data_IF_460296582668
#
_entry.id   IF_460296582668
#
_cell.length_a   1.000
_cell.length_b   1.000
_cell.length_c   1.000
_cell.angle_alpha   90.00
_cell.angle_beta   90.00
_cell.angle_gamma   90.00
#
_symmetry.space_group_name_H-M   'P 1'
#
loop_
_entity.id
_entity.type
_entity.pdbx_description
1 polymer ?
#
# COMPACT_ATOMS: atom_id res chain seq x y z
N UNK A 1 -13.95 3.55 27.06
CA UNK A 1 -13.30 3.58 25.20
C UNK A 1 -12.75 2.91 24.77
N UNK A 2 -13.23 2.38 23.38
CA UNK A 2 -12.93 1.65 22.45
C UNK A 2 -14.13 1.48 21.81
N UNK A 3 -13.48 2.68 20.67
CA UNK A 3 -14.56 2.41 19.47
C UNK A 3 -13.48 3.23 17.93
N UNK A 4 -12.29 2.14 18.19
CA UNK A 4 -11.73 2.49 16.69
C UNK A 4 -10.66 1.27 16.39
N UNK A 5 -10.91 0.43 15.52
CA UNK A 5 -10.28 -0.66 14.97
C UNK A 5 -10.14 -0.53 13.37
N UNK A 6 -11.21 0.29 12.63
CA UNK A 6 -11.40 0.20 11.04
C UNK A 6 -10.44 1.17 10.31
N UNK A 7 -10.14 2.38 11.05
CA UNK A 7 -9.75 3.67 10.79
C UNK A 7 -8.00 3.24 10.30
N UNK A 8 -7.71 2.40 11.40
CA UNK A 8 -5.83 2.19 11.73
C UNK A 8 -5.61 2.05 10.35
N UNK A 9 -6.10 0.65 10.74
CA UNK A 9 -6.13 -0.22 8.83
C UNK A 9 -6.55 0.25 7.24
N UNK A 10 -7.40 1.38 7.59
CA UNK A 10 -7.38 2.47 6.30
C UNK A 10 -6.67 3.20 6.55
N UNK A 11 -6.00 3.70 6.88
CA UNK A 11 -4.98 5.14 7.07
C UNK A 11 -3.36 4.47 6.79
N UNK A 12 -2.63 3.56 7.64
CA UNK A 12 -1.58 2.56 6.72
C UNK A 12 -1.72 2.45 5.19
N UNK A 13 -3.47 2.09 4.70
CA UNK A 13 -3.37 1.63 3.14
C UNK A 13 -3.46 2.77 2.28
N UNK A 14 -3.89 3.73 2.76
CA UNK A 14 -3.79 4.98 1.65
C UNK A 14 -2.23 5.69 2.03
N UNK A 15 -1.55 5.75 2.93
CA UNK A 15 -0.07 5.88 3.09
C UNK A 15 0.76 4.69 2.34
N UNK A 16 0.79 3.65 2.12
CA UNK A 16 1.27 2.70 1.57
C UNK A 16 1.17 3.11 -0.27
N UNK A 17 0.29 3.03 -0.25
CA UNK A 17 -0.91 3.84 -1.78
C UNK A 17 0.10 5.10 -2.40
N UNK A 18 -0.04 6.35 -1.63
CA UNK A 18 0.86 7.31 -1.68
C UNK A 18 2.07 6.99 -2.15
N UNK A 19 2.84 6.41 -0.75
CA UNK A 19 3.89 5.98 -1.13
C UNK A 19 4.39 5.11 -1.82
N UNK A 20 4.07 4.26 -2.59
CA UNK A 20 4.15 3.42 -3.62
C UNK A 20 3.68 4.02 -4.90
N UNK A 21 3.13 4.61 -5.03
CA UNK A 21 2.74 5.58 -6.07
C UNK A 21 4.23 6.56 -6.28
N UNK A 22 4.44 7.07 -5.59
CA UNK A 22 5.54 8.14 -5.24
C UNK A 22 6.87 7.59 -5.72
N UNK A 23 6.65 6.20 -5.29
CA UNK A 23 8.31 4.96 -5.39
C UNK A 23 9.09 4.79 -6.77
N UNK A 24 9.98 5.47 -6.94
CA UNK A 24 10.37 5.26 -8.17
C UNK A 24 11.09 3.55 -8.42
N UNK A 25 10.88 2.80 -9.05
CA UNK A 25 9.76 1.61 -9.39
C UNK A 25 11.86 0.58 -9.15
N UNK A 26 11.65 0.78 -7.75
CA UNK A 26 13.22 -0.19 -7.58
C UNK A 26 12.62 -1.78 -7.96
N UNK A 27 12.92 -2.40 -8.83
CA UNK A 27 12.16 -4.05 -9.60
C UNK A 27 13.73 -5.09 -8.63
N UNK A 28 14.45 -4.29 -7.71
CA UNK A 28 15.07 -5.45 -7.05
C UNK A 28 14.72 -5.75 -5.76
N UNK A 29 13.70 -5.47 -4.98
CA UNK A 29 12.87 -6.03 -3.56
C UNK A 29 11.80 -6.47 -4.49
N UNK A 30 11.35 -7.42 -3.68
CA UNK A 30 9.68 -7.86 -3.82
C UNK A 30 8.87 -7.43 -3.08
N UNK A 31 7.69 -6.14 -3.46
CA UNK A 31 7.03 -5.08 -3.02
C UNK A 31 5.81 -5.80 -1.52
N UNK A 32 5.57 -6.88 -1.54
CA UNK A 32 4.40 -7.03 -0.70
C UNK A 32 5.41 -7.42 0.91
N UNK A 33 6.64 -8.17 0.70
CA UNK A 33 7.03 -7.80 2.33
C UNK A 33 7.57 -6.93 2.34
N UNK A 34 8.21 -5.80 1.66
CA UNK A 34 8.48 -4.35 2.12
C UNK A 34 7.54 -3.86 2.83
N UNK A 35 5.85 -3.92 1.95
CA UNK A 35 4.85 -3.44 2.59
C UNK A 35 4.40 -3.58 3.35
N UNK A 36 4.47 -5.40 3.96
CA UNK A 36 4.11 -5.76 5.21
C UNK A 36 4.88 -5.43 6.41
N UNK A 37 6.63 -4.88 5.84
CA UNK A 37 7.35 -4.46 7.64
C UNK A 37 7.60 -3.28 7.34
N UNK A 38 7.13 -2.36 6.47
CA UNK A 38 7.21 -1.00 6.68
C UNK A 38 5.65 -0.50 7.07
N UNK A 39 4.34 -0.89 6.89
CA UNK A 39 3.12 -0.48 7.28
C UNK A 39 2.49 -1.59 7.86
N UNK A 40 3.26 -2.16 8.47
CA UNK A 40 2.10 -3.49 9.17
C UNK A 40 1.19 -4.15 8.67
N UNK A 41 1.30 -4.13 6.64
CA UNK A 41 -0.27 -4.34 6.27
C UNK A 41 -0.24 -6.13 6.37
N UNK A 42 -1.78 -6.60 6.14
CA UNK A 42 -1.66 -7.48 5.51
C UNK A 42 -1.20 -7.64 4.01
N UNK A 43 -0.77 -9.01 3.87
CA UNK A 43 -0.12 -9.81 1.89
C UNK A 43 -1.70 -9.11 1.11
N UNK A 44 -3.22 -9.81 1.77
CA UNK A 44 -4.08 -8.92 1.06
C UNK A 44 -3.98 -7.62 0.71
N UNK A 45 -3.70 -6.39 1.85
CA UNK A 45 -3.91 -5.74 1.63
C UNK A 45 -2.67 -4.63 0.71
N UNK A 46 -1.51 -5.43 1.26
CA UNK A 46 -0.41 -5.13 0.42
C UNK A 46 -1.03 -5.33 -1.43
N UNK A 47 -1.24 -6.32 -1.99
CA UNK A 47 -1.83 -6.82 -2.50
C UNK A 47 -3.14 -5.25 -3.80
N UNK A 48 -3.95 -4.90 -2.25
CA UNK A 48 -4.86 -3.93 -2.45
C UNK A 48 -3.83 -2.57 -3.18
N UNK A 49 -3.05 -2.31 -2.56
CA UNK A 49 -1.79 -1.29 -2.64
C UNK A 49 -1.60 -1.09 -4.27
N UNK A 50 -0.83 -2.37 -4.65
CA UNK A 50 -0.13 -2.37 -5.79
C UNK A 50 -1.73 -2.28 -7.06
N UNK A 51 -2.47 -3.11 -6.93
CA UNK A 51 -3.21 -2.78 -7.78
C UNK A 51 -4.09 -1.53 -7.73
N UNK A 52 -4.06 -0.57 -6.70
CA UNK A 52 -4.23 0.39 -6.91
C UNK A 52 -3.74 1.53 -7.41
N UNK A 53 -2.31 1.72 -7.23
CA UNK A 53 -1.33 2.21 -7.94
C UNK A 53 -0.95 1.94 -9.42
N UNK A 54 -1.04 0.44 -9.85
CA UNK A 54 -1.35 0.10 -11.33
C UNK A 54 -2.40 0.84 -12.17
N UNK A 55 -3.96 0.55 -11.37
CA UNK A 55 -4.67 1.68 -11.68
C UNK A 55 -4.47 2.99 -11.98
N UNK A 56 -4.22 3.55 -11.06
CA UNK A 56 -3.54 5.39 -10.94
C UNK A 56 -2.41 5.43 -11.54
N UNK A 57 -1.75 4.56 -12.19
CA UNK A 57 -0.99 4.85 -13.50
C UNK A 57 -1.40 4.82 -14.65
N UNK A 58 -1.78 3.59 -14.86
CA UNK A 58 -2.81 3.60 -15.85
C UNK A 58 -3.88 4.54 -16.62
N UNK A 59 -4.25 4.82 -15.71
CA UNK A 59 -4.99 6.07 -15.74
C UNK A 59 -4.58 7.63 -16.38
N UNK A 60 -3.08 7.60 -15.92
CA UNK A 60 -2.27 8.41 -15.91
C UNK A 60 -1.81 8.80 -17.48
N UNK A 61 -2.10 7.47 -17.85
CA UNK A 61 -1.58 7.67 -19.88
C UNK A 61 -2.71 7.81 -20.48
#
# INVERSE_FOLDING_TARGET
MSGDTAEEGSDELIEAIEWYAAYPNDRKRPIVPLLQERFGLSAAQACAVLREVNLRRARAT
#
